data_IF_747121429842
#
_entry.id   IF_747121429842
#
_cell.length_a   1.000
_cell.length_b   1.000
_cell.length_c   1.000
_cell.angle_alpha   90.00
_cell.angle_beta   90.00
_cell.angle_gamma   90.00
#
_symmetry.space_group_name_H-M   'P 1'
#
loop_
_entity.id
_entity.type
_entity.pdbx_description
1 polymer ?
#
# COMPACT_ATOMS: atom_id res chain seq x y z
N UNK A 1 -13.92 6.19 -22.78
CA UNK A 1 -13.70 5.70 -21.34
C UNK A 1 -14.44 6.51 -19.99
N UNK A 2 -13.77 7.63 -20.02
CA UNK A 2 -14.35 8.78 -18.78
C UNK A 2 -15.59 9.53 -18.95
N UNK A 3 -16.27 9.21 -20.19
CA UNK A 3 -17.55 9.99 -20.72
C UNK A 3 -18.85 8.63 -20.77
N UNK A 4 -18.88 7.68 -20.59
CA UNK A 4 -19.61 6.63 -20.67
C UNK A 4 -20.76 7.02 -19.80
N UNK A 5 -22.14 6.66 -19.79
CA UNK A 5 -23.11 6.71 -19.12
C UNK A 5 -23.30 5.56 -18.02
N UNK A 6 -22.52 4.39 -18.58
CA UNK A 6 -22.25 3.84 -17.20
C UNK A 6 -21.19 3.86 -16.37
N UNK A 7 -21.09 4.28 -15.06
CA UNK A 7 -19.72 4.71 -14.37
C UNK A 7 -19.30 3.48 -13.50
N UNK A 8 -19.75 2.05 -13.83
CA UNK A 8 -19.16 1.63 -13.08
C UNK A 8 -17.95 1.01 -12.93
N UNK A 9 -17.59 1.24 -14.47
CA UNK A 9 -15.68 0.81 -14.33
C UNK A 9 -15.36 2.00 -14.32
N UNK A 10 -15.90 3.45 -14.39
CA UNK A 10 -14.95 4.68 -14.04
C UNK A 10 -14.50 4.21 -12.36
N UNK A 11 -15.97 3.94 -11.50
CA UNK A 11 -16.04 4.25 -10.15
C UNK A 11 -14.75 2.91 -9.79
N UNK A 12 -15.21 2.06 -10.24
CA UNK A 12 -14.43 0.91 -9.83
C UNK A 12 -12.90 1.15 -9.85
N UNK A 13 -12.08 2.02 -11.08
CA UNK A 13 -11.47 1.73 -11.34
C UNK A 13 -10.48 2.94 -10.51
N UNK A 14 -11.34 3.81 -9.80
CA UNK A 14 -10.81 5.26 -9.14
C UNK A 14 -10.69 4.28 -7.47
N UNK A 15 -11.90 3.69 -7.05
CA UNK A 15 -11.55 2.64 -6.22
C UNK A 15 -10.30 1.94 -5.98
N UNK A 16 -9.67 1.28 -7.12
CA UNK A 16 -8.53 0.53 -7.48
C UNK A 16 -7.74 1.34 -7.00
N UNK A 17 -7.61 2.39 -7.78
CA UNK A 17 -6.51 3.33 -7.79
C UNK A 17 -5.82 4.03 -6.53
N UNK A 18 -7.36 4.50 -5.41
CA UNK A 18 -7.03 4.53 -4.24
C UNK A 18 -6.35 3.39 -3.54
N UNK A 19 -7.08 1.87 -3.40
CA UNK A 19 -6.10 1.04 -2.93
C UNK A 19 -4.86 0.54 -3.01
N UNK A 20 -4.19 1.09 -4.71
CA UNK A 20 -2.72 1.21 -5.02
C UNK A 20 -2.04 2.37 -4.24
N UNK A 21 -2.79 3.30 -4.19
CA UNK A 21 -2.25 4.16 -3.67
C UNK A 21 -1.92 4.38 -2.11
N UNK A 22 -2.92 3.09 -1.53
CA UNK A 22 -2.58 3.10 -0.59
C UNK A 22 -1.57 2.24 0.24
N UNK A 23 -1.30 1.12 -0.51
CA UNK A 23 -0.09 0.28 -1.07
C UNK A 23 1.13 1.36 -0.87
N UNK A 24 1.12 2.21 -1.79
CA UNK A 24 2.71 2.87 -2.24
C UNK A 24 2.68 3.82 -0.84
N UNK A 25 1.50 4.55 -0.13
CA UNK A 25 1.75 5.42 0.97
C UNK A 25 2.41 4.51 2.47
N UNK A 26 2.10 2.84 2.66
CA UNK A 26 2.82 2.42 3.56
C UNK A 26 4.44 1.91 3.15
N UNK A 27 4.88 2.02 2.05
CA UNK A 27 6.32 2.49 1.80
C UNK A 27 6.59 3.36 1.50
N UNK A 28 6.35 4.41 1.44
CA UNK A 28 6.48 6.11 2.25
C UNK A 28 6.55 6.09 3.32
N UNK A 29 5.67 5.86 4.32
CA UNK A 29 6.16 6.32 5.53
C UNK A 29 7.06 5.13 6.29
N UNK A 30 7.70 4.05 5.75
CA UNK A 30 8.46 3.18 6.07
C UNK A 30 10.02 4.01 6.09
N UNK A 31 10.19 4.15 4.86
CA UNK A 31 11.17 4.75 4.26
C UNK A 31 11.60 6.29 4.47
N UNK A 32 10.50 6.80 5.12
CA UNK A 32 10.87 8.45 5.85
C UNK A 32 11.72 8.64 6.35
N UNK A 33 12.30 9.78 5.75
CA UNK A 33 13.67 10.42 6.46
C UNK A 33 15.23 10.19 5.63
N UNK A 34 15.29 8.95 4.95
CA UNK A 34 16.23 8.69 4.47
C UNK A 34 15.96 8.26 3.00
N UNK A 35 15.46 7.98 2.46
CA UNK A 35 14.63 7.44 1.17
C UNK A 35 15.26 9.00 0.24
N UNK A 36 15.67 8.87 -0.94
CA UNK A 36 16.14 9.83 -1.63
C UNK A 36 14.86 10.57 -2.42
N UNK A 37 14.47 11.57 -2.28
CA UNK A 37 13.43 11.78 -3.16
C UNK A 37 13.05 11.43 -4.69
N UNK A 38 14.18 11.35 -5.59
CA UNK A 38 13.83 10.83 -6.77
C UNK A 38 13.62 9.20 -6.76
N UNK A 39 13.90 8.55 -5.83
CA UNK A 39 13.43 7.07 -5.55
C UNK A 39 12.14 6.65 -5.25
N UNK A 40 11.48 7.33 -4.91
CA UNK A 40 10.04 7.26 -4.65
C UNK A 40 9.12 7.30 -5.83
N UNK A 41 9.14 8.19 -6.27
CA UNK A 41 8.27 8.17 -7.53
C UNK A 41 8.67 6.80 -8.44
N UNK A 42 9.99 6.48 -8.25
CA UNK A 42 10.59 5.38 -9.11
C UNK A 42 9.86 3.94 -8.57
N UNK A 43 9.63 3.77 -7.27
CA UNK A 43 9.23 2.91 -6.68
C UNK A 43 7.66 2.55 -6.61
N UNK A 44 7.34 3.90 -6.86
CA UNK A 44 5.72 4.08 -6.80
C UNK A 44 5.25 3.63 -8.58
N UNK A 45 5.64 4.03 -9.41
CA UNK A 45 5.66 3.45 -10.81
C UNK A 45 5.88 1.74 -10.89
N UNK A 46 6.88 1.43 -9.79
CA UNK A 46 6.94 -0.29 -10.06
C UNK A 46 6.02 -0.75 -9.25
N UNK A 47 5.46 -0.51 -8.27
CA UNK A 47 4.71 -1.11 -7.52
C UNK A 47 3.05 -0.89 -8.24
N UNK A 48 2.67 0.33 -8.59
CA UNK A 48 1.43 0.83 -9.46
C UNK A 48 1.54 -0.02 -10.70
N UNK A 49 2.54 0.12 -11.48
CA UNK A 49 2.80 -0.71 -12.54
C UNK A 49 2.58 -2.17 -12.57
N UNK A 50 3.27 -2.66 -11.65
CA UNK A 50 4.24 -3.87 -11.77
C UNK A 50 3.22 -5.20 -10.71
N UNK A 51 3.95 -4.38 -9.13
CA UNK A 51 3.57 -5.65 -8.13
C UNK A 51 2.23 -5.38 -7.88
N UNK A 52 1.43 -4.65 -7.48
CA UNK A 52 0.17 -4.32 -7.26
C UNK A 52 -0.61 -4.89 -8.06
N UNK A 53 -0.34 -4.59 -9.44
CA UNK A 53 -1.30 -5.14 -10.39
C UNK A 53 -1.47 -6.39 -10.38
N UNK A 54 -0.14 -7.26 -10.17
CA UNK A 54 -0.07 -8.22 -10.03
C UNK A 54 -0.70 -9.39 -8.89
N UNK A 55 -0.49 -8.71 -7.59
CA UNK A 55 -0.90 -9.01 -6.16
C UNK A 55 -2.74 -8.99 -6.64
N UNK A 56 -2.90 -8.03 -7.55
CA UNK A 56 -4.91 -7.91 -7.28
C UNK A 56 -5.40 -8.84 -8.10
N UNK A 57 -4.56 -9.15 -9.96
CA UNK A 57 -5.14 -10.12 -10.79
C UNK A 57 -4.96 -11.68 -9.99
N UNK A 58 -3.69 -11.90 -9.12
CA UNK A 58 -3.66 -13.45 -8.26
C UNK A 58 -5.20 -13.69 -7.23
N UNK A 59 -5.86 -12.72 -6.73
CA UNK A 59 -6.67 -12.52 -5.99
C UNK A 59 -8.17 -12.03 -6.23
N UNK A 60 -8.18 -10.78 -7.07
CA UNK A 60 -9.00 -10.09 -7.87
C UNK A 60 -9.60 -10.59 -9.07
N UNK A 61 -9.08 -11.00 -9.64
CA UNK A 61 -9.17 -11.05 -10.89
C UNK A 61 -10.69 -11.97 -10.94
N UNK A 62 -11.58 -11.95 -11.99
CA UNK A 62 -12.41 -11.85 -12.59
C UNK A 62 -13.85 -10.52 -12.20
N UNK A 63 -15.24 -10.93 -12.86
CA UNK A 63 -16.04 -10.05 -12.55
C UNK A 63 -16.13 -9.27 -13.57
N UNK A 64 -15.97 -8.29 -13.77
CA UNK A 64 -15.93 -6.67 -14.81
C UNK A 64 -15.40 -6.87 -16.05
N UNK A 65 -14.20 -7.30 -15.73
CA UNK A 65 -13.08 -7.70 -16.83
C UNK A 65 -12.32 -8.94 -17.33
N UNK A 66 -13.85 -9.87 -16.88
CA UNK A 66 -13.44 -11.40 -17.53
C UNK A 66 -13.78 -12.10 -16.34
N UNK A 67 -14.24 -13.54 -17.08
CA UNK A 67 -14.45 -14.09 -16.77
C UNK A 67 -13.43 -15.29 -15.36
N UNK A 68 -12.34 -15.32 -15.92
CA UNK A 68 -11.27 -15.45 -15.40
C UNK A 68 -11.24 -15.03 -13.97
N UNK A 69 -11.07 -15.74 -12.75
CA UNK A 69 -10.77 -16.20 -11.53
C UNK A 69 -9.32 -15.72 -11.30
N UNK A 70 -8.57 -15.32 -10.20
CA UNK A 70 -7.01 -15.17 -9.59
C UNK A 70 -6.51 -16.80 -9.37
N UNK A 71 -5.44 -17.07 -9.77
CA UNK A 71 -5.42 -18.20 -9.54
C UNK A 71 -5.42 -18.41 -8.21
N UNK A 72 -4.76 -17.45 -7.05
CA UNK A 72 -4.95 -17.86 -5.89
C UNK A 72 -6.72 -17.73 -5.02
N UNK A 73 -7.32 -17.32 -5.89
CA UNK A 73 -8.83 -17.32 -5.44
C UNK A 73 -9.83 -18.50 -5.90
N UNK A 74 -9.03 -18.97 -6.80
CA UNK A 74 -8.90 -20.60 -7.49
C UNK A 74 -9.07 -21.87 -6.34
N UNK A 75 -8.11 -21.42 -6.17
CA UNK A 75 -7.40 -22.16 -4.69
C UNK A 75 -8.36 -21.98 -3.48
N UNK A 76 -9.37 -21.07 -3.37
CA UNK A 76 -10.00 -20.74 -2.16
C UNK A 76 -9.17 -19.74 -1.21
N UNK A 77 -8.20 -18.63 -1.22
CA UNK A 77 -8.08 -17.92 -0.84
C UNK A 77 -9.09 -16.57 -1.53
N UNK A 78 -8.82 -16.23 -0.04
CA UNK A 78 -10.01 -14.69 -0.06
C UNK A 78 -9.71 -13.51 0.87
N UNK A 79 -9.67 -12.99 0.55
CA UNK A 79 -9.23 -11.14 0.80
C UNK A 79 -10.31 -9.95 0.25
N UNK A 80 -10.98 -10.00 1.35
CA UNK A 80 -12.37 -9.18 1.01
C UNK A 80 -11.71 -7.70 1.14
N UNK A 81 -11.28 -7.20 1.93
CA UNK A 81 -10.21 -5.37 1.40
C UNK A 81 -9.11 -5.39 1.49
N UNK A 82 -8.34 -6.31 1.30
CA UNK A 82 -6.80 -6.07 0.69
C UNK A 82 -6.23 -6.14 2.48
N UNK A 83 -6.52 -6.63 3.02
CA UNK A 83 -5.61 -7.11 4.38
C UNK A 83 -4.24 -8.14 3.68
N UNK A 84 -3.99 -8.70 2.73
CA UNK A 84 -3.34 -8.93 1.82
C UNK A 84 -2.58 -8.46 0.63
N UNK A 85 -3.28 -7.99 -0.19
CA UNK A 85 -3.21 -7.51 -1.64
C UNK A 85 -3.02 -6.02 -1.49
N UNK A 86 -3.28 -5.26 -0.29
CA UNK A 86 -2.85 -3.64 -0.01
C UNK A 86 -1.97 -3.99 0.79
N UNK A 87 -2.32 -4.08 2.09
CA UNK A 87 -1.54 -4.30 3.24
C UNK A 87 -0.01 -4.63 3.38
N UNK A 88 -0.44 -6.17 3.17
CA UNK A 88 0.73 -6.97 3.41
C UNK A 88 1.87 -6.84 2.47
N UNK A 89 1.46 -6.77 0.97
CA UNK A 89 2.09 -6.36 -0.41
C UNK A 89 2.60 -5.32 0.19
N UNK A 90 2.30 -3.62 0.42
CA UNK A 90 2.66 -3.07 0.80
C UNK A 90 4.09 -2.91 2.00
N UNK A 91 3.49 -3.83 2.83
CA UNK A 91 4.56 -4.11 4.47
C UNK A 91 5.62 -4.57 3.99
N UNK A 92 5.49 -5.92 2.59
CA UNK A 92 6.80 -6.84 2.41
C UNK A 92 7.30 -5.70 1.50
N UNK A 93 7.02 -4.87 0.71
CA UNK A 93 8.22 -3.95 -0.39
C UNK A 93 8.66 -3.08 0.71
N UNK A 94 7.74 -2.51 1.80
CA UNK A 94 8.63 -1.67 2.64
C UNK A 94 9.59 -2.35 3.67
N UNK A 95 9.54 -3.64 4.01
CA UNK A 95 10.48 -4.64 4.53
C UNK A 95 11.65 -4.68 3.44
N UNK A 96 11.28 -5.02 2.87
CA UNK A 96 12.53 -5.19 1.25
C UNK A 96 13.50 -3.86 1.20
N UNK A 97 12.51 -2.91 1.11
CA UNK A 97 13.40 -1.38 1.02
C UNK A 97 14.09 -0.92 2.39
N UNK A 98 13.34 -1.31 3.87
CA UNK A 98 14.06 -0.95 5.07
C UNK A 98 15.32 -1.61 5.47
N UNK A 99 15.29 -3.08 4.25
CA UNK A 99 16.69 -3.57 4.53
C UNK A 99 17.94 -3.35 3.91
N UNK A 100 16.86 -2.73 2.49
CA UNK A 100 18.56 -1.98 1.59
C UNK A 100 18.80 -1.07 1.86
N UNK A 101 17.65 0.17 1.96
CA UNK A 101 18.67 1.06 2.69
C UNK A 101 19.20 1.56 4.12
N UNK A 102 18.81 0.21 4.52
CA UNK A 102 19.65 0.77 6.24
C UNK A 102 18.46 1.77 7.31
N UNK A 103 19.16 1.29 8.28
CA UNK A 103 18.19 1.92 9.62
C UNK A 103 18.54 3.48 9.76
N UNK A 104 17.91 4.49 10.25
CA UNK A 104 17.82 5.87 10.27
C UNK A 104 19.08 6.03 10.89
N UNK A 105 19.29 7.40 10.79
CA UNK A 105 20.69 7.89 11.45
C UNK A 105 20.40 7.74 13.16
N UNK A 106 21.38 7.33 13.99
CA UNK A 106 20.92 7.55 15.23
C UNK A 106 19.97 6.43 16.10
N UNK A 107 19.32 5.45 14.85
CA UNK A 107 18.34 4.69 15.36
C UNK A 107 19.38 3.44 16.19
N UNK A 108 20.12 3.00 16.56
CA UNK A 108 21.35 2.15 16.93
C UNK A 108 22.26 2.60 17.84
N UNK A 109 22.34 2.20 19.58
CA UNK A 109 23.83 3.28 19.37
C UNK A 109 25.61 1.98 19.05
N UNK A 110 26.41 2.51 19.82
CA UNK A 110 27.64 1.97 19.69
C UNK A 110 27.60 0.51 19.68
N UNK A 111 26.81 -0.25 20.70
CA UNK A 111 26.65 -1.63 20.58
C UNK A 111 25.67 -2.32 20.60
N UNK A 112 24.95 -1.79 19.40
CA UNK A 112 23.85 -1.68 18.48
C UNK A 112 22.60 -1.81 18.94
N UNK A 113 22.31 -1.22 19.95
CA UNK A 113 20.94 -1.26 20.89
C UNK A 113 19.89 -0.22 20.29
N UNK A 114 18.59 -0.46 20.67
CA UNK A 114 18.13 0.50 19.23
C UNK A 114 17.50 1.54 20.63
N UNK A 115 17.97 2.88 19.61
CA UNK A 115 17.59 4.07 20.37
C UNK A 115 16.07 4.27 19.77
N UNK A 116 15.05 5.27 20.99
CA UNK A 116 13.75 5.47 20.98
C UNK A 116 13.90 6.75 19.76
N UNK A 117 13.47 6.99 18.91
CA UNK A 117 13.02 8.08 18.30
C UNK A 117 11.94 8.73 18.28
N UNK A 118 11.63 9.90 19.28
CA UNK A 118 10.36 10.10 19.37
C UNK A 118 10.13 10.85 18.26
N UNK A 119 8.30 10.73 18.38
CA UNK A 119 7.25 11.31 17.13
C UNK A 119 7.45 12.97 17.71
N UNK A 120 7.40 13.93 16.26
CA UNK A 120 8.13 14.86 16.27
C UNK A 120 6.81 15.58 16.62
N UNK A 121 5.24 14.88 16.29
CA UNK A 121 4.05 16.05 16.95
C UNK A 121 3.01 14.12 17.39
N UNK A 122 2.64 14.16 18.56
CA UNK A 122 1.32 13.21 18.36
C UNK A 122 0.13 13.80 18.47
N UNK A 123 -0.11 15.03 18.39
CA UNK A 123 -1.58 15.70 18.11
C UNK A 123 -1.82 15.32 16.75
N UNK A 124 -0.84 15.68 15.86
CA UNK A 124 -1.08 15.13 14.34
C UNK A 124 -0.73 13.77 13.77
N UNK A 125 -0.25 12.97 14.25
CA UNK A 125 -0.25 11.39 14.33
C UNK A 125 -1.59 11.23 14.80
N UNK A 126 -2.20 11.53 16.19
CA UNK A 126 -3.46 11.13 16.34
C UNK A 126 -4.55 12.00 15.56
N UNK A 127 -4.52 13.14 14.92
CA UNK A 127 -5.12 13.74 13.62
C UNK A 127 -5.03 12.00 12.43
N UNK A 128 -4.25 12.05 11.97
CA UNK A 128 -3.99 11.28 11.12
C UNK A 128 -4.15 9.49 11.59
N UNK A 129 -4.32 9.31 12.43
CA UNK A 129 -4.85 8.09 12.62
C UNK A 129 -6.51 8.16 12.95
N UNK A 130 -7.47 9.54 12.95
CA UNK A 130 -8.68 9.33 13.38
C UNK A 130 -9.04 9.64 11.56
N UNK A 131 -8.12 10.36 11.14
CA UNK A 131 -8.46 10.10 9.45
C UNK A 131 -8.49 8.55 8.75
N UNK A 132 -7.15 8.04 9.08
CA UNK A 132 -7.43 6.88 8.56
C UNK A 132 -8.64 5.67 8.78
N UNK A 133 -8.81 6.02 10.35
CA UNK A 133 -9.89 5.41 10.48
C UNK A 133 -11.45 5.42 10.04
N UNK A 134 -11.82 6.57 10.06
CA UNK A 134 -12.96 6.99 9.02
C UNK A 134 -12.80 6.79 7.59
N UNK A 135 -11.48 6.61 7.02
CA UNK A 135 -11.37 6.12 6.03
C UNK A 135 -11.45 5.13 5.49
N UNK A 136 -10.94 4.13 6.48
CA UNK A 136 -11.15 2.41 6.64
C UNK A 136 -12.49 2.10 6.87
N UNK A 137 -13.66 3.04 7.09
CA UNK A 137 -15.05 2.48 6.65
C UNK A 137 -15.29 2.26 5.67
N UNK A 138 -14.83 3.58 4.58
CA UNK A 138 -15.04 3.33 3.03
C UNK A 138 -14.16 2.45 2.47
N UNK A 139 -13.25 1.71 2.68
CA UNK A 139 -12.25 0.86 2.30
C UNK A 139 -12.86 -0.72 2.91
N UNK A 140 -13.92 -0.78 3.87
CA UNK A 140 -14.39 -2.26 4.22
C UNK A 140 -15.49 -2.05 3.57
N UNK A 141 -16.16 -0.78 3.11
CA UNK A 141 -18.00 -0.98 3.16
C UNK A 141 -18.24 -1.39 1.74
#
# INVERSE_FOLDING_TARGET
FFFSPDNTVNAFFVFQAVFCSTCCTIVSGAAAERLKFIMYPVIVLLIGGVIYPFAVHSVWSGGIFGNEQGWLAKQGFYDFAGATVVHSTGGWIALALILVIGPRLGKFDASGKPINIQGSNLTLSSLGVLILWFGWLGFNG
#
